data_IF_804987333676
#
_entry.id   IF_804987333676
#
_cell.length_a   1.000
_cell.length_b   1.000
_cell.length_c   1.000
_cell.angle_alpha   90.00
_cell.angle_beta   90.00
_cell.angle_gamma   90.00
#
_symmetry.space_group_name_H-M   'P 1'
#
loop_
_entity.id
_entity.type
_entity.pdbx_description
1 polymer ?
#
# COMPACT_ATOMS: atom_id res chain seq x y z
N UNK A 1 17.25 13.94 4.46
CA UNK A 1 18.26 12.26 3.89
C UNK A 1 18.14 11.62 5.58
N UNK A 2 17.95 10.68 5.65
CA UNK A 2 17.70 10.13 7.14
C UNK A 2 16.07 10.03 7.69
N UNK A 3 15.52 10.66 6.99
CA UNK A 3 14.35 10.15 7.39
C UNK A 3 13.44 9.51 7.67
N UNK A 4 12.82 8.71 8.74
CA UNK A 4 12.17 6.94 8.45
C UNK A 4 11.35 7.03 7.35
N UNK A 5 11.19 5.81 6.88
CA UNK A 5 10.42 5.75 6.01
C UNK A 5 10.05 4.06 5.86
N UNK A 6 8.47 3.59 5.46
CA UNK A 6 8.04 2.46 5.80
C UNK A 6 7.15 2.27 3.92
N UNK A 7 7.24 0.72 3.78
CA UNK A 7 6.31 0.56 2.60
C UNK A 7 5.82 -0.72 2.65
N UNK A 8 4.58 -0.83 1.76
CA UNK A 8 4.23 -2.31 1.85
C UNK A 8 4.00 -2.55 0.70
N UNK A 9 4.03 -4.47 0.62
CA UNK A 9 4.10 -4.82 -1.02
C UNK A 9 3.36 -5.86 -0.76
N UNK A 10 2.95 -7.27 -1.26
CA UNK A 10 2.41 -8.12 -1.22
C UNK A 10 3.17 -9.42 -0.53
N UNK A 11 4.22 -9.22 -1.53
CA UNK A 11 5.57 -10.33 -1.25
C UNK A 11 6.20 -10.23 0.30
N UNK A 12 6.51 -9.13 0.53
CA UNK A 12 7.12 -9.08 1.96
C UNK A 12 6.43 -8.12 3.00
N UNK A 13 5.15 -7.67 2.61
CA UNK A 13 4.26 -7.23 3.46
C UNK A 13 4.81 -6.09 3.90
N UNK A 14 5.10 -5.56 5.06
CA UNK A 14 5.28 -3.96 5.77
C UNK A 14 7.32 -4.17 6.29
N UNK A 15 7.56 -3.05 5.38
CA UNK A 15 8.98 -2.95 5.91
C UNK A 15 9.08 -1.39 6.22
N UNK A 16 10.22 -1.32 7.39
CA UNK A 16 10.57 -0.14 7.44
C UNK A 16 12.10 0.65 7.58
N UNK A 17 12.62 1.60 7.04
CA UNK A 17 14.03 1.76 6.52
C UNK A 17 13.72 3.86 6.78
N UNK A 18 15.30 3.95 5.83
CA UNK A 18 15.49 5.41 5.99
C UNK A 18 15.84 6.23 4.62
N UNK A 19 15.11 7.11 4.22
CA UNK A 19 15.44 7.84 2.77
C UNK A 19 17.10 7.89 3.04
N UNK A 20 17.44 7.17 1.84
CA UNK A 20 19.29 7.24 1.67
C UNK A 20 19.43 8.91 0.51
N UNK A 21 18.74 8.84 -0.52
CA UNK A 21 19.02 9.47 -1.49
C UNK A 21 17.48 9.63 -1.85
N UNK A 22 17.63 11.49 -2.77
CA UNK A 22 16.32 11.83 -3.25
C UNK A 22 16.94 12.23 -4.32
N UNK A 23 16.30 12.33 -5.74
CA UNK A 23 16.79 12.72 -7.04
C UNK A 23 18.23 11.60 -7.82
N UNK A 24 18.04 10.21 -7.27
CA UNK A 24 18.54 9.29 -8.29
C UNK A 24 17.70 9.03 -9.25
N UNK A 25 18.86 8.43 -10.39
CA UNK A 25 18.53 8.18 -11.47
C UNK A 25 19.23 6.50 -11.57
N UNK A 26 17.88 5.84 -12.06
CA UNK A 26 18.74 4.46 -12.67
C UNK A 26 18.10 4.07 -13.91
N UNK A 27 19.62 3.34 -14.32
CA UNK A 27 19.30 3.19 -16.31
C UNK A 27 19.01 1.81 -15.86
N UNK A 28 17.87 1.89 -16.46
CA UNK A 28 17.45 0.30 -17.15
C UNK A 28 18.01 0.16 -18.25
N UNK A 29 17.92 -1.31 -19.11
CA UNK A 29 17.71 -1.77 -20.31
C UNK A 29 16.73 -0.83 -21.38
N UNK A 30 15.91 -0.59 -20.83
CA UNK A 30 14.49 0.31 -21.85
C UNK A 30 14.73 1.87 -21.56
N UNK A 31 15.54 2.19 -20.63
CA UNK A 31 16.11 3.55 -20.45
C UNK A 31 16.04 4.04 -19.02
N UNK A 32 16.41 5.41 -19.08
CA UNK A 32 17.05 6.05 -17.34
C UNK A 32 15.70 6.58 -16.70
N UNK A 33 15.69 6.26 -15.83
CA UNK A 33 14.41 7.18 -14.62
C UNK A 33 15.34 8.10 -13.68
N UNK A 34 14.71 9.18 -13.73
CA UNK A 34 15.68 10.13 -13.22
C UNK A 34 14.18 10.53 -12.00
N UNK A 35 14.83 11.41 -11.00
CA UNK A 35 14.06 11.48 -10.11
C UNK A 35 13.27 10.89 -8.80
N UNK A 36 14.25 9.40 -8.73
CA UNK A 36 13.47 8.76 -7.88
C UNK A 36 14.11 9.13 -6.22
N UNK A 37 13.72 7.78 -5.70
CA UNK A 37 14.20 8.39 -4.07
C UNK A 37 14.38 6.98 -3.73
N UNK A 38 15.58 6.59 -2.77
CA UNK A 38 16.34 5.80 -2.61
C UNK A 38 16.32 5.53 -1.09
N UNK A 39 15.81 4.48 -0.90
CA UNK A 39 15.96 3.77 0.36
C UNK A 39 15.88 2.22 1.01
N UNK A 40 16.86 2.13 2.26
CA UNK A 40 17.47 0.39 2.82
C UNK A 40 15.72 -0.27 3.06
N UNK A 41 14.66 0.19 2.99
CA UNK A 41 13.74 -0.63 3.42
C UNK A 41 13.39 -1.42 2.22
N UNK A 42 13.64 -3.12 2.80
CA UNK A 42 13.71 -3.64 1.80
C UNK A 42 12.65 -3.92 0.79
N UNK A 43 12.96 -4.37 -0.21
CA UNK A 43 11.54 -5.31 -1.07
C UNK A 43 12.00 -6.35 -2.04
N UNK A 44 11.13 -6.94 -2.17
CA UNK A 44 11.40 -7.98 -3.27
C UNK A 44 10.63 -8.26 -4.62
N UNK A 45 10.47 -8.68 -5.41
CA UNK A 45 9.88 -8.98 -6.91
C UNK A 45 8.40 -9.53 -6.50
N UNK A 46 7.23 -8.79 -6.86
CA UNK A 46 5.90 -8.49 -6.32
C UNK A 46 5.81 -7.86 -5.38
N UNK A 47 6.59 -6.72 -5.16
CA UNK A 47 6.07 -5.28 -3.96
C UNK A 47 5.99 -4.09 -4.83
N UNK A 48 6.35 -4.28 -6.20
CA UNK A 48 6.14 -3.30 -7.31
C UNK A 48 5.18 -2.26 -7.52
N UNK A 49 4.72 -1.36 -7.16
CA UNK A 49 3.48 -0.67 -7.09
C UNK A 49 3.09 -0.77 -5.46
N UNK A 50 3.43 -1.43 -4.79
CA UNK A 50 3.13 -0.75 -3.27
C UNK A 50 3.82 0.33 -2.78
N UNK A 51 3.23 0.51 -1.97
CA UNK A 51 2.82 2.24 -1.11
C UNK A 51 3.98 2.38 -0.28
N UNK A 52 4.17 3.65 -0.23
CA UNK A 52 5.64 4.19 0.59
C UNK A 52 4.98 5.27 1.66
N UNK A 53 5.20 5.32 2.98
CA UNK A 53 4.73 6.24 3.72
C UNK A 53 5.94 6.82 5.00
N UNK A 54 5.61 7.74 5.23
CA UNK A 54 6.38 8.43 6.08
C UNK A 54 5.76 9.12 7.37
N UNK A 55 5.08 8.45 8.72
CA UNK A 55 4.15 8.49 9.35
C UNK A 55 2.67 8.13 8.70
N UNK A 56 2.30 9.44 8.75
CA UNK A 56 0.38 9.44 7.69
C UNK A 56 0.92 10.33 6.63
N UNK A 57 2.51 10.44 6.04
CA UNK A 57 2.55 11.27 4.81
C UNK A 57 2.44 10.08 3.30
N UNK A 58 1.94 9.83 2.45
CA UNK A 58 2.06 9.22 1.53
C UNK A 58 3.85 10.03 0.60
N UNK A 59 4.66 8.84 0.57
CA UNK A 59 5.61 9.38 -0.44
C UNK A 59 5.94 9.01 -1.62
N UNK A 60 5.32 7.65 -2.04
CA UNK A 60 5.65 7.28 -3.54
C UNK A 60 4.77 6.18 -3.61
N UNK A 61 5.25 5.39 -4.74
CA UNK A 61 4.86 3.78 -5.30
C UNK A 61 6.32 3.28 -5.54
N UNK A 62 6.71 1.82 -5.29
CA UNK A 62 8.09 1.11 -5.51
C UNK A 62 8.29 0.79 -6.97
N UNK A 63 8.86 1.37 -7.63
CA UNK A 63 9.71 0.96 -8.59
C UNK A 63 10.08 0.33 -9.25
N UNK A 64 11.24 -0.06 -8.02
CA UNK A 64 12.59 -1.36 -8.27
C UNK A 64 13.18 -1.17 -6.99
N UNK A 65 14.08 -2.36 -7.71
CA UNK A 65 15.31 -2.95 -6.15
C UNK A 65 16.70 -2.75 -7.25
N UNK A 66 17.54 -3.16 -6.25
CA UNK A 66 18.83 -3.20 -6.43
C UNK A 66 19.32 -4.20 -5.47
N UNK A 67 19.78 -5.37 -5.12
CA UNK A 67 19.93 -6.52 -4.11
C UNK A 67 18.66 -7.13 -3.44
N UNK A 68 18.85 -7.66 -2.92
CA UNK A 68 17.40 -8.56 -2.25
C UNK A 68 17.55 -8.08 -0.73
N UNK A 69 16.85 -8.42 0.37
CA UNK A 69 16.14 -7.99 1.87
C UNK A 69 17.15 -9.08 2.56
N UNK A 70 17.92 -10.26 2.50
CA UNK A 70 19.28 -11.43 2.70
C UNK A 70 20.39 -10.21 2.37
N UNK A 71 20.60 -9.34 1.46
CA UNK A 71 21.94 -8.61 1.98
C UNK A 71 22.20 -7.34 1.66
N UNK A 72 20.78 -6.57 2.55
CA UNK A 72 20.34 -5.16 2.55
C UNK A 72 20.36 -4.32 0.95
N UNK A 73 19.83 -4.88 0.14
CA UNK A 73 19.37 -3.99 -0.80
C UNK A 73 18.97 -3.14 -1.03
N UNK A 74 18.94 -2.40 -2.03
CA UNK A 74 18.54 -0.58 -2.01
C UNK A 74 17.11 -1.00 -2.66
N UNK A 75 16.60 0.55 -2.48
CA UNK A 75 15.13 0.17 -2.83
C UNK A 75 14.94 1.55 -3.81
N UNK A 76 14.29 1.87 -5.20
CA UNK A 76 13.56 2.99 -5.37
C UNK A 76 12.43 3.01 -5.49
N UNK A 77 11.81 4.35 -5.21
CA UNK A 77 10.18 4.51 -5.39
C UNK A 77 9.96 5.97 -5.99
N UNK A 78 9.06 6.10 -6.97
CA UNK A 78 8.71 7.30 -7.62
C UNK A 78 7.95 8.13 -6.43
N UNK A 79 8.22 9.64 -6.62
CA UNK A 79 7.64 10.08 -5.62
C UNK A 79 6.23 10.60 -6.22
N UNK A 80 5.39 10.84 -5.07
CA UNK A 80 3.61 10.33 -5.14
C UNK A 80 2.87 12.12 -5.99
N UNK A 81 4.03 13.32 -5.31
CA UNK A 81 3.04 14.56 -6.58
C UNK A 81 3.25 14.70 -7.63
N UNK A 82 4.97 14.16 -7.94
CA UNK A 82 4.51 14.36 -10.20
C UNK A 82 3.75 13.45 -10.48
N UNK A 83 3.22 12.25 -10.04
CA UNK A 83 1.98 11.38 -10.50
C UNK A 83 0.44 11.91 -10.21
N UNK A 84 0.17 12.47 -8.93
CA UNK A 84 -0.78 13.35 -8.73
C UNK A 84 -0.96 14.23 -9.75
N UNK A 85 0.05 15.22 -9.97
CA UNK A 85 -0.02 16.22 -10.76
C UNK A 85 0.23 15.83 -12.12
N UNK A 86 0.79 14.68 -13.01
CA UNK A 86 0.82 14.30 -14.13
C UNK A 86 -0.67 13.93 -14.38
N UNK A 87 -1.69 13.26 -13.81
CA UNK A 87 -2.62 12.66 -13.84
C UNK A 87 -4.09 13.26 -13.46
N UNK A 88 -3.96 14.74 -12.83
CA UNK A 88 -4.66 15.17 -12.48
C UNK A 88 -5.72 14.52 -10.88
N UNK A 89 -5.01 13.85 -9.87
CA UNK A 89 -5.34 13.16 -9.41
C UNK A 89 -5.67 13.30 -7.88
N UNK A 90 -6.12 13.65 -6.45
CA UNK A 90 -6.33 13.71 -5.22
C UNK A 90 -5.62 12.68 -4.77
N UNK A 91 -5.01 12.86 -3.60
CA UNK A 91 -4.35 11.73 -2.52
C UNK A 91 -5.53 11.74 -1.63
N UNK A 92 -6.45 10.07 -1.55
CA UNK A 92 -7.18 10.58 -0.43
C UNK A 92 -6.58 9.99 0.66
N UNK A 93 -6.83 10.67 1.87
CA UNK A 93 -6.33 10.44 3.10
C UNK A 93 -7.15 10.43 4.50
N UNK A 94 -7.28 9.58 4.89
CA UNK A 94 -8.61 9.32 5.95
C UNK A 94 -7.81 10.30 7.21
N UNK A 95 -7.40 11.53 7.38
CA UNK A 95 -7.19 11.93 8.47
C UNK A 95 -6.56 13.59 8.49
N UNK A 96 -7.26 13.94 7.85
CA UNK A 96 -6.70 15.65 8.08
C UNK A 96 -7.76 16.43 6.70
N UNK A 97 -9.05 17.11 7.20
CA UNK A 97 -9.89 18.28 6.49
C UNK A 97 -10.84 17.62 6.65
N UNK A 98 -11.80 18.56 6.35
CA UNK A 98 -13.49 18.30 6.42
C UNK A 98 -14.26 17.62 5.10
N UNK A 99 -13.62 17.27 4.47
CA UNK A 99 -14.34 16.47 3.15
C UNK A 99 -15.46 15.82 3.81
N UNK A 100 -16.39 15.05 3.12
CA UNK A 100 -17.55 15.22 3.37
C UNK A 100 -17.61 13.63 4.51
N UNK A 101 -18.17 13.96 5.38
CA UNK A 101 -18.01 13.05 6.96
C UNK A 101 -18.78 11.26 5.82
N UNK A 102 -17.71 10.46 5.86
CA UNK A 102 -18.44 9.37 5.14
C UNK A 102 -19.27 9.30 6.28
N UNK A 103 -20.74 9.27 5.92
CA UNK A 103 -21.99 8.94 6.86
C UNK A 103 -21.34 7.53 6.60
N UNK A 104 -21.25 6.88 7.74
CA UNK A 104 -20.74 5.67 8.35
C UNK A 104 -22.31 4.89 8.22
N UNK A 105 -22.65 5.12 6.75
CA UNK A 105 -23.58 3.97 6.04
C UNK A 105 -23.69 2.32 6.48
N UNK A 106 -24.33 2.32 8.06
CA UNK A 106 -24.09 1.43 8.47
C UNK A 106 -23.73 -0.04 8.21
N UNK A 107 -22.78 -0.49 9.12
CA UNK A 107 -22.27 -2.42 9.03
C UNK A 107 -23.73 -3.07 8.70
N UNK A 108 -23.53 -3.60 7.52
CA UNK A 108 -24.61 -4.47 7.28
C UNK A 108 -25.28 -5.13 8.63
N UNK A 109 -26.54 -4.84 9.23
CA UNK A 109 -27.30 -5.32 9.98
C UNK A 109 -27.36 -6.64 10.10
N UNK A 110 -26.76 -7.41 11.07
CA UNK A 110 -26.54 -8.98 11.45
C UNK A 110 -25.16 -10.06 10.62
N UNK A 111 -24.19 -9.19 11.14
CA UNK A 111 -23.01 -10.06 11.05
C UNK A 111 -22.37 -10.56 9.97
N UNK A 112 -22.93 -9.90 8.73
CA UNK A 112 -22.57 -10.61 7.13
C UNK A 112 -21.44 -10.38 7.16
N UNK A 113 -20.51 -11.39 6.92
CA UNK A 113 -19.28 -11.76 6.55
C UNK A 113 -19.15 -11.70 5.04
N UNK A 114 -20.09 -11.02 4.15
CA UNK A 114 -19.57 -11.07 2.55
C UNK A 114 -19.27 -10.00 2.30
N UNK A 115 -18.24 -10.29 1.36
CA UNK A 115 -17.92 -8.61 0.35
C UNK A 115 -18.67 -8.03 -0.50
N UNK A 116 -18.96 -6.69 -0.36
CA UNK A 116 -19.65 -5.78 -0.60
C UNK A 116 -19.17 -4.30 -1.36
N UNK A 117 -19.22 -4.66 -2.93
CA UNK A 117 -18.91 -3.18 -3.71
C UNK A 117 -19.89 -1.97 -2.28
N UNK A 118 -18.97 -0.89 -2.75
CA UNK A 118 -19.11 0.24 -1.75
C UNK A 118 -19.08 0.25 -0.19
N UNK A 119 -18.73 -1.19 -0.01
CA UNK A 119 -18.62 -0.98 1.49
C UNK A 119 -17.30 -0.60 1.46
N UNK A 120 -16.93 0.27 2.79
CA UNK A 120 -16.15 0.36 4.25
C UNK A 120 -15.37 -0.81 5.03
N UNK A 121 -14.18 -1.24 4.44
CA UNK A 121 -14.09 -2.04 5.00
C UNK A 121 -12.50 -1.78 6.46
N UNK A 122 -12.51 -1.65 7.45
CA UNK A 122 -11.36 -1.72 8.76
C UNK A 122 -10.50 -2.67 8.63
N UNK A 123 -9.01 -2.35 8.99
CA UNK A 123 -8.20 -3.12 9.44
C UNK A 123 -8.79 -4.35 10.58
N UNK A 124 -8.42 -5.53 10.20
CA UNK A 124 -8.87 -6.57 10.68
C UNK A 124 -10.31 -7.08 10.44
N UNK A 125 -11.64 -6.50 9.48
CA UNK A 125 -12.30 -6.67 8.81
C UNK A 125 -12.55 -8.02 8.40
N UNK A 126 -13.29 -8.96 8.74
CA UNK A 126 -13.24 -10.19 8.12
C UNK A 126 -14.35 -10.19 7.07
N UNK A 127 -13.97 -10.78 5.76
CA UNK A 127 -15.25 -11.13 4.89
C UNK A 127 -15.13 -12.14 3.80
N UNK A 128 -16.27 -13.03 3.28
CA UNK A 128 -16.18 -13.96 2.55
C UNK A 128 -16.72 -13.62 1.42
N UNK A 129 -15.63 -14.11 0.13
CA UNK A 129 -16.00 -13.96 -1.23
C UNK A 129 -14.96 -15.10 -1.99
N UNK A 130 -16.63 -15.40 -2.48
CA UNK A 130 -16.40 -16.96 -3.14
C UNK A 130 -16.02 -17.75 -2.27
N UNK A 131 -16.43 -18.09 -1.06
CA UNK A 131 -16.56 -19.25 -0.34
C UNK A 131 -15.21 -19.10 0.38
N UNK A 132 -14.30 -18.19 0.12
CA UNK A 132 -12.96 -17.97 1.12
C UNK A 132 -13.16 -16.69 1.81
N UNK A 133 -12.90 -16.96 2.94
CA UNK A 133 -12.89 -15.54 4.15
C UNK A 133 -11.45 -14.92 3.74
N UNK A 134 -11.52 -13.63 3.69
CA UNK A 134 -10.26 -12.41 3.71
C UNK A 134 -10.62 -11.70 5.14
N UNK A 135 -9.01 -11.39 5.57
CA UNK A 135 -8.91 -10.30 6.40
C UNK A 135 -8.19 -9.15 6.01
N UNK A 136 -9.16 -8.11 6.21
CA UNK A 136 -8.75 -6.31 5.24
C UNK A 136 -7.67 -5.96 6.29
N UNK A 137 -6.49 -6.24 5.31
CA UNK A 137 -4.96 -5.21 6.07
C UNK A 137 -4.89 -4.09 5.75
N UNK A 138 -5.63 -3.27 5.26
CA UNK A 138 -5.83 -1.42 4.99
C UNK A 138 -7.13 -1.24 5.29
N UNK A 139 -7.41 -0.55 5.55
CA UNK A 139 -9.13 0.30 5.98
C UNK A 139 -9.39 0.93 4.53
N UNK A 140 -10.09 0.69 3.58
CA UNK A 140 -10.54 1.21 2.64
C UNK A 140 -11.84 1.17 2.18
N UNK A 141 -12.84 1.95 1.15
CA UNK A 141 -13.87 1.78 0.61
C UNK A 141 -13.86 0.48 -0.60
N UNK A 142 -14.48 -0.11 -1.10
CA UNK A 142 -14.64 -1.35 -1.89
C UNK A 142 -15.28 -0.79 -2.97
N UNK A 143 -14.58 -0.52 -4.27
CA UNK A 143 -15.17 -0.28 -5.82
C UNK A 143 -15.25 -1.58 -6.71
N UNK A 144 -15.91 -1.26 -7.74
CA UNK A 144 -15.88 -2.46 -8.81
C UNK A 144 -14.43 -2.80 -9.13
N UNK A 145 -14.14 -4.27 -9.45
CA UNK A 145 -12.83 -4.20 -9.58
C UNK A 145 -11.98 -4.50 -8.27
N UNK A 146 -12.12 -4.34 -7.04
CA UNK A 146 -11.77 -4.27 -6.02
C UNK A 146 -12.20 -5.86 -4.87
N UNK A 147 -12.50 -6.69 -5.23
CA UNK A 147 -12.70 -8.33 -5.09
C UNK A 147 -11.34 -8.22 -4.09
N UNK A 148 -11.67 -9.37 -2.99
CA UNK A 148 -10.82 -9.50 -1.86
C UNK A 148 -9.33 -10.06 -2.57
N UNK A 149 -9.29 -10.72 -3.22
CA UNK A 149 -8.12 -11.33 -4.16
C UNK A 149 -7.46 -10.45 -4.75
N UNK A 150 -8.03 -9.26 -5.48
CA UNK A 150 -7.70 -8.27 -6.37
C UNK A 150 -6.78 -7.00 -5.10
N UNK A 151 -7.35 -6.99 -4.10
CA UNK A 151 -7.12 -6.20 -3.25
C UNK A 151 -6.06 -6.75 -1.78
N UNK A 152 -5.61 -5.40 -1.08
CA UNK A 152 -4.69 -6.29 0.23
C UNK A 152 -5.14 -6.67 1.48
N UNK A 153 -5.97 -7.97 0.65
CA UNK A 153 -6.54 -8.80 1.99
C UNK A 153 -6.08 -9.80 1.56
N UNK A 154 -5.70 -10.83 3.09
CA UNK A 154 -4.78 -12.34 3.37
C UNK A 154 -6.13 -13.16 3.08
N UNK A 155 -6.01 -14.48 1.96
CA UNK A 155 -7.03 -15.24 2.54
C UNK A 155 -6.45 -16.34 3.48
N UNK A 156 -7.85 -16.93 4.06
CA UNK A 156 -7.77 -17.39 5.52
C UNK A 156 -7.88 -18.69 5.65
N UNK A 157 -6.28 -19.51 5.83
CA UNK A 157 -5.38 -19.83 6.33
C UNK A 157 -4.86 -19.90 7.51
N UNK A 158 -4.75 -18.76 8.08
CA UNK A 158 -3.44 -18.25 9.29
C UNK A 158 -4.05 -17.00 9.49
N UNK A 159 -4.93 -16.81 10.41
CA UNK A 159 -4.80 -16.11 11.38
C UNK A 159 -4.52 -16.07 12.88
N UNK A 160 -3.04 -16.27 12.99
CA UNK A 160 -2.78 -16.13 14.35
C UNK A 160 -2.60 -15.09 14.61
N UNK A 161 -3.11 -14.66 15.93
CA UNK A 161 -3.26 -13.24 16.59
C UNK A 161 -1.62 -12.92 17.05
N UNK A 162 -0.98 -11.70 16.66
CA UNK A 162 -0.04 -11.08 16.95
C UNK A 162 -0.37 -10.67 18.35
N UNK A 163 -0.43 -10.65 19.23
CA UNK A 163 -0.41 -9.95 20.07
C UNK A 163 0.69 -9.14 20.23
#
# INVERSE_FOLDING_TARGET
MGAAVCRSGSTTGWRCGTIQQKNASVTYPQGTVTGLTRSDACAEPGDSGGSWLAGSQAQGVTSGDSGNCSAGGVMYFQPVNPILVAYGLTLVTSGGGPGPTPTATTPPPGGSTTWQVGATYAVGASVTYAGVTYRCQQAHTAYPGWEPPNTPAQPGKDFPNWA
#
